data_IF_293070575375
#
_entry.id   IF_293070575375
#
_cell.length_a   1.000
_cell.length_b   1.000
_cell.length_c   1.000
_cell.angle_alpha   90.00
_cell.angle_beta   90.00
_cell.angle_gamma   90.00
#
_symmetry.space_group_name_H-M   'P 1'
#
loop_
_entity.id
_entity.type
_entity.pdbx_description
1 polymer ?
#
# COMPACT_ATOMS: atom_id res chain seq x y z
N UNK A 1 -23.22 1.30 -14.40
CA UNK A 1 -23.58 0.93 -12.53
C UNK A 1 -23.90 -0.75 -12.89
N UNK A 2 -23.95 -1.07 -13.94
CA UNK A 2 -24.74 -2.47 -13.93
C UNK A 2 -22.90 -3.67 -13.61
N UNK A 3 -21.43 -3.30 -13.56
CA UNK A 3 -20.56 -4.34 -13.45
C UNK A 3 -20.63 -4.50 -12.38
N UNK A 4 -20.74 -3.43 -11.42
CA UNK A 4 -20.40 -3.65 -9.56
C UNK A 4 -21.60 -5.03 -9.04
N UNK A 5 -22.32 -5.06 -9.99
CA UNK A 5 -23.36 -5.96 -9.88
C UNK A 5 -23.79 -7.43 -10.59
N UNK A 6 -22.84 -7.52 -11.56
CA UNK A 6 -23.00 -8.76 -12.10
C UNK A 6 -21.57 -9.44 -12.14
N UNK A 7 -20.61 -8.84 -11.26
CA UNK A 7 -19.06 -9.56 -11.64
C UNK A 7 -18.59 -9.36 -9.94
N UNK A 8 -19.29 -10.12 -9.05
CA UNK A 8 -18.97 -10.95 -7.88
C UNK A 8 -17.73 -10.62 -7.48
N UNK A 9 -16.31 -11.17 -8.27
CA UNK A 9 -15.38 -10.95 -8.13
C UNK A 9 -14.90 -9.60 -8.35
N UNK A 10 -15.13 -8.66 -9.60
CA UNK A 10 -14.69 -7.34 -9.37
C UNK A 10 -15.12 -6.67 -8.17
N UNK A 11 -16.35 -6.12 -7.74
CA UNK A 11 -16.84 -5.85 -6.59
C UNK A 11 -15.84 -6.15 -5.58
N UNK A 12 -15.74 -7.80 -5.36
CA UNK A 12 -14.71 -7.96 -4.14
C UNK A 12 -13.20 -7.48 -3.97
N UNK A 13 -12.57 -7.39 -5.32
CA UNK A 13 -11.44 -6.75 -5.40
C UNK A 13 -11.27 -5.18 -5.17
N UNK A 14 -12.57 -4.32 -5.90
CA UNK A 14 -13.03 -2.96 -5.26
C UNK A 14 -12.58 -3.07 -4.00
N UNK A 15 -13.89 -3.73 -3.06
CA UNK A 15 -13.99 -3.50 -2.02
C UNK A 15 -12.79 -3.81 -1.15
N UNK A 16 -12.06 -4.59 -1.62
CA UNK A 16 -10.56 -5.22 -0.81
C UNK A 16 -9.79 -4.19 -1.34
N UNK A 17 -9.68 -3.56 -2.12
CA UNK A 17 -8.68 -2.38 -3.26
C UNK A 17 -9.05 -0.93 -1.63
N UNK A 18 -10.15 -0.76 -1.72
CA UNK A 18 -10.63 0.17 -1.20
C UNK A 18 -10.73 0.45 0.41
N UNK A 19 -10.56 -0.90 1.39
CA UNK A 19 -10.59 -1.34 2.29
C UNK A 19 -8.93 -1.06 2.49
N UNK A 20 -7.71 -1.77 1.83
CA UNK A 20 -6.64 -2.37 1.89
C UNK A 20 -5.89 -0.12 1.93
N UNK A 21 -6.84 0.27 0.54
CA UNK A 21 -6.49 1.90 0.65
C UNK A 21 -6.54 2.82 1.95
N UNK A 22 -7.94 2.63 2.12
CA UNK A 22 -7.95 3.36 3.68
C UNK A 22 -7.01 3.22 5.06
N UNK A 23 -6.73 1.54 4.93
CA UNK A 23 -6.13 1.32 6.07
C UNK A 23 -4.75 1.80 5.58
N UNK A 24 -3.71 1.80 4.67
CA UNK A 24 -2.67 2.30 4.47
C UNK A 24 -2.89 3.94 4.66
N UNK A 25 -3.94 4.53 4.30
CA UNK A 25 -3.39 6.13 4.79
C UNK A 25 -3.80 6.28 5.86
N UNK A 26 -4.39 5.84 6.66
CA UNK A 26 -4.75 5.98 8.32
C UNK A 26 -3.30 5.24 8.98
N UNK A 27 -3.02 4.47 8.38
CA UNK A 27 -1.96 3.76 9.04
C UNK A 27 -0.45 5.35 8.53
N UNK A 28 -0.23 5.26 7.39
CA UNK A 28 0.76 7.08 7.71
C UNK A 28 0.43 7.76 8.21
N UNK A 29 -0.84 8.34 8.15
CA UNK A 29 -1.32 9.59 8.25
C UNK A 29 -0.53 9.25 10.36
N UNK A 30 -1.51 8.77 10.98
CA UNK A 30 -0.87 8.25 12.55
C UNK A 30 0.50 8.14 13.16
N UNK A 31 0.82 7.25 11.80
CA UNK A 31 2.21 7.11 11.81
C UNK A 31 3.44 8.48 11.95
N UNK A 32 2.68 8.78 10.49
CA UNK A 32 3.46 10.74 10.51
C UNK A 32 2.86 11.20 11.87
N UNK A 33 1.99 11.06 12.69
CA UNK A 33 1.64 12.03 13.56
C UNK A 33 2.52 11.62 15.31
N UNK A 34 2.56 10.53 15.13
CA UNK A 34 3.45 9.71 15.91
C UNK A 34 4.87 10.04 15.72
N UNK A 35 5.57 9.79 14.40
CA UNK A 35 6.38 10.90 14.49
C UNK A 35 7.15 12.10 15.00
N UNK A 36 6.12 13.05 14.39
CA UNK A 36 5.93 14.26 14.83
C UNK A 36 6.13 15.02 16.60
N UNK A 37 5.31 13.95 16.79
CA UNK A 37 5.62 14.21 18.55
C UNK A 37 6.63 13.30 19.49
N UNK A 38 7.37 12.95 18.55
CA UNK A 38 8.83 12.87 19.08
C UNK A 38 9.89 13.85 19.11
N UNK A 39 10.70 13.63 20.13
CA UNK A 39 11.69 14.63 20.21
C UNK A 39 12.62 14.43 18.47
N UNK A 40 12.82 16.09 18.02
CA UNK A 40 13.27 15.93 16.61
C UNK A 40 12.69 15.65 15.71
N UNK A 41 10.87 16.38 15.60
CA UNK A 41 10.26 15.97 14.46
C UNK A 41 10.93 15.77 13.27
N UNK A 42 11.47 17.14 12.66
CA UNK A 42 12.04 16.85 11.65
C UNK A 42 13.24 15.38 10.97
N UNK A 43 13.45 15.06 11.85
CA UNK A 43 14.34 13.82 11.74
C UNK A 43 13.76 13.21 11.38
N UNK A 44 12.77 12.75 12.45
CA UNK A 44 11.99 11.68 12.82
C UNK A 44 10.96 11.38 11.31
N UNK A 45 10.69 12.43 11.03
CA UNK A 45 9.50 12.39 9.59
C UNK A 45 9.90 11.84 8.64
N UNK A 46 11.13 12.07 8.64
CA UNK A 46 12.70 12.02 7.26
C UNK A 46 12.95 10.31 7.52
N UNK A 47 12.89 10.21 8.53
CA UNK A 47 13.59 8.22 8.86
C UNK A 47 12.22 7.56 8.60
N UNK A 48 10.88 8.40 8.74
CA UNK A 48 10.07 7.20 8.89
C UNK A 48 9.48 7.55 7.21
N UNK A 49 9.91 8.64 6.80
CA UNK A 49 9.62 8.69 5.16
C UNK A 49 10.69 7.53 4.03
N UNK A 50 11.84 7.30 5.16
CA UNK A 50 12.94 6.18 4.57
C UNK A 50 12.37 5.18 4.88
N UNK A 51 11.74 4.21 5.29
CA UNK A 51 11.25 3.43 6.16
C UNK A 51 9.83 3.00 5.28
N UNK A 52 9.37 4.03 4.75
CA UNK A 52 8.15 3.78 3.93
C UNK A 52 8.48 3.77 2.57
N UNK A 53 10.08 4.31 1.99
CA UNK A 53 10.48 3.70 0.64
C UNK A 53 10.62 2.66 0.85
N UNK A 54 10.93 1.80 2.04
CA UNK A 54 11.96 0.33 1.51
C UNK A 54 11.12 -0.51 0.98
N UNK A 55 9.80 -0.48 1.48
CA UNK A 55 8.96 -1.75 0.66
C UNK A 55 8.63 -1.49 -0.84
N UNK A 56 8.77 -0.11 -1.11
CA UNK A 56 8.73 0.41 -3.14
C UNK A 56 9.69 0.20 -3.07
N UNK A 57 11.00 -0.27 -2.79
CA UNK A 57 11.81 -0.55 -3.23
C UNK A 57 11.93 -2.13 -3.72
N UNK A 58 11.37 -3.11 -2.61
CA UNK A 58 11.22 -3.99 -2.59
C UNK A 58 9.96 -4.32 -3.95
N UNK A 59 8.79 -3.81 -3.52
CA UNK A 59 7.61 -3.96 -4.71
C UNK A 59 8.15 -3.78 -6.03
N UNK A 60 9.27 -2.93 -6.39
CA UNK A 60 9.63 -2.44 -7.84
C UNK A 60 10.54 -4.06 -8.09
N UNK A 61 11.41 -4.48 -7.52
CA UNK A 61 12.25 -5.96 -7.35
C UNK A 61 11.44 -7.03 -7.59
N UNK A 62 10.31 -7.25 -6.66
CA UNK A 62 9.00 -8.61 -6.61
C UNK A 62 7.91 -7.77 -7.88
N UNK A 63 8.06 -7.20 -8.27
CA UNK A 63 7.25 -6.79 -9.61
C UNK A 63 8.36 -7.32 -11.08
N UNK A 64 9.36 -6.94 -10.98
CA UNK A 64 10.44 -7.78 -11.92
C UNK A 64 10.52 -9.15 -11.49
N UNK A 65 10.38 -9.69 -10.60
CA UNK A 65 10.25 -10.97 -10.45
C UNK A 65 8.74 -11.64 -11.02
N UNK A 66 7.85 -10.89 -10.87
CA UNK A 66 6.56 -11.39 -11.09
C UNK A 66 6.44 -11.42 -12.35
N UNK A 67 7.34 -10.65 -13.10
CA UNK A 67 6.93 -10.28 -14.85
C UNK A 67 7.73 -11.81 -15.33
N UNK A 68 8.50 -12.55 -14.61
CA UNK A 68 9.33 -13.56 -14.77
C UNK A 68 8.48 -14.57 -14.77
N UNK A 69 8.03 -14.57 -13.93
CA UNK A 69 6.39 -16.07 -13.74
C UNK A 69 5.52 -16.41 -14.54
N UNK A 70 5.72 -17.19 -15.43
CA UNK A 70 4.75 -17.64 -17.06
C UNK A 70 3.51 -18.04 -16.36
N UNK A 71 2.97 -18.14 -14.83
CA UNK A 71 1.80 -18.10 -14.09
C UNK A 71 1.23 -17.01 -13.61
N UNK A 72 0.46 -16.28 -14.54
CA UNK A 72 -0.46 -15.33 -14.19
C UNK A 72 -1.74 -15.33 -13.23
N UNK A 73 -1.30 -15.93 -11.85
CA UNK A 73 -2.34 -15.68 -11.52
C UNK A 73 -2.66 -14.38 -10.84
N UNK A 74 -3.77 -13.89 -11.20
CA UNK A 74 -3.80 -12.91 -10.47
C UNK A 74 -4.73 -12.76 -9.46
N UNK A 75 -3.71 -12.33 -8.77
CA UNK A 75 -3.70 -12.04 -6.87
C UNK A 75 -4.00 -10.97 -6.53
#
# INVERSE_FOLDING_TARGET
>A
MNLLRKNKTFTSLLSSSIFSMLGTSLFNIVFLIYASSLPNPKMMISLAEICLLLPVLFAAYTGFLADKTKIKQIL
#
